data_IF_608597351485
#
_entry.id   IF_608597351485
#
_cell.length_a   1.000
_cell.length_b   1.000
_cell.length_c   1.000
_cell.angle_alpha   90.00
_cell.angle_beta   90.00
_cell.angle_gamma   90.00
#
_symmetry.space_group_name_H-M   'P 1'
#
loop_
_entity.id
_entity.type
_entity.pdbx_description
1 polymer ?
#
# COMPACT_ATOMS: atom_id res chain seq x y z
N UNK A 1 25.11 55.05 -42.33
CA UNK A 1 24.83 54.67 -40.88
C UNK A 1 23.80 53.70 -40.49
N UNK A 2 24.02 52.42 -40.60
CA UNK A 2 23.20 51.79 -40.22
C UNK A 2 23.71 50.03 -39.89
N UNK A 3 25.10 49.40 -38.84
CA UNK A 3 24.82 48.45 -39.31
C UNK A 3 25.71 48.02 -37.96
N UNK A 4 24.50 48.10 -36.97
CA UNK A 4 24.78 47.69 -35.27
C UNK A 4 23.90 47.13 -34.71
N UNK A 5 22.68 46.66 -34.79
CA UNK A 5 21.71 45.74 -34.08
C UNK A 5 21.51 44.48 -34.51
N UNK A 6 22.18 44.02 -35.10
CA UNK A 6 22.13 42.34 -34.95
C UNK A 6 22.93 41.70 -34.59
N UNK A 7 23.76 41.68 -33.54
CA UNK A 7 24.82 41.48 -32.50
C UNK A 7 24.41 41.13 -31.34
N UNK A 8 23.83 41.59 -30.83
CA UNK A 8 22.94 41.46 -29.98
C UNK A 8 21.54 40.22 -29.84
N UNK A 9 20.97 40.17 -30.74
CA UNK A 9 19.61 39.31 -30.40
C UNK A 9 20.50 37.65 -30.68
N UNK A 10 21.57 37.60 -31.23
CA UNK A 10 21.83 36.05 -31.12
C UNK A 10 22.65 35.40 -30.66
N UNK A 11 23.23 36.67 -29.49
CA UNK A 11 23.86 36.18 -28.39
C UNK A 11 22.81 35.61 -27.04
N UNK A 12 21.90 36.03 -27.27
CA UNK A 12 20.46 35.88 -25.88
C UNK A 12 20.04 34.75 -26.62
N UNK A 13 19.78 34.30 -27.76
CA UNK A 13 19.19 32.79 -28.06
C UNK A 13 19.83 31.86 -28.24
N UNK A 14 21.79 31.82 -27.65
CA UNK A 14 22.11 30.44 -27.41
C UNK A 14 22.15 30.35 -25.96
N UNK A 15 21.84 31.35 -25.03
CA UNK A 15 21.78 31.21 -23.56
C UNK A 15 20.90 30.52 -23.30
N UNK A 16 19.47 30.54 -24.05
CA UNK A 16 18.19 29.57 -23.52
C UNK A 16 17.73 28.08 -23.98
N UNK A 17 19.01 27.44 -24.31
CA UNK A 17 19.01 26.13 -24.62
C UNK A 17 20.04 24.90 -23.70
N UNK A 18 20.79 25.66 -22.70
CA UNK A 18 21.37 24.67 -22.00
C UNK A 18 20.74 24.82 -20.56
N UNK A 19 19.45 24.65 -20.63
CA UNK A 19 18.91 24.33 -19.24
C UNK A 19 17.95 23.64 -19.58
N UNK A 20 17.13 22.61 -19.81
CA UNK A 20 16.43 21.70 -20.48
C UNK A 20 17.12 20.34 -20.19
N UNK A 21 18.23 19.81 -19.58
CA UNK A 21 18.71 17.91 -19.71
C UNK A 21 19.28 18.04 -18.33
N UNK A 22 18.31 18.45 -17.06
CA UNK A 22 18.40 18.08 -15.92
C UNK A 22 17.91 16.61 -15.89
N UNK A 23 18.20 15.45 -16.68
CA UNK A 23 17.94 14.03 -16.74
C UNK A 23 18.83 14.16 -15.37
N UNK A 24 17.54 14.18 -13.90
CA UNK A 24 18.19 13.09 -13.00
C UNK A 24 17.97 11.75 -13.03
N UNK A 25 19.18 11.50 -13.55
CA UNK A 25 19.97 9.65 -13.93
C UNK A 25 19.88 9.84 -12.11
N UNK A 26 18.20 8.96 -11.51
CA UNK A 26 18.69 8.45 -10.34
C UNK A 26 20.14 7.72 -10.53
N UNK A 27 21.19 8.36 -9.76
CA UNK A 27 22.05 7.43 -9.41
C UNK A 27 21.66 6.15 -8.74
N UNK A 28 21.66 5.57 -9.41
CA UNK A 28 22.18 3.83 -9.12
C UNK A 28 23.13 4.01 -7.62
N UNK A 29 23.27 4.08 -6.41
CA UNK A 29 23.83 4.38 -5.55
C UNK A 29 24.53 2.55 -5.06
N UNK A 30 25.29 2.45 -6.12
CA UNK A 30 25.94 0.82 -6.30
C UNK A 30 27.22 1.26 -5.15
N UNK A 31 26.66 2.42 -4.20
CA UNK A 31 28.12 1.87 -2.83
C UNK A 31 27.64 0.70 -2.26
N UNK A 32 28.00 -0.45 -2.56
CA UNK A 32 28.00 -1.84 -2.19
C UNK A 32 29.74 -1.66 -2.23
N UNK A 33 30.38 -1.09 -1.03
CA UNK A 33 31.39 -1.13 -1.28
C UNK A 33 31.58 -2.71 -0.58
N UNK A 34 31.62 -3.82 -1.31
CA UNK A 34 32.23 -5.10 -1.20
C UNK A 34 33.22 -5.19 -0.71
N UNK A 35 33.34 -5.14 0.61
CA UNK A 35 34.84 -6.15 1.12
C UNK A 35 35.16 -7.43 0.67
N UNK A 36 35.97 -7.54 -0.27
CA UNK A 36 36.43 -8.30 -1.07
C UNK A 36 36.67 -9.57 -0.57
N UNK A 37 36.64 -10.12 0.50
CA UNK A 37 37.00 -10.97 1.26
C UNK A 37 35.24 -11.08 2.31
N UNK A 38 34.30 -10.93 1.68
CA UNK A 38 32.91 -11.31 2.34
C UNK A 38 32.62 -13.21 2.17
N UNK A 39 32.65 -13.61 2.96
CA UNK A 39 32.71 -15.39 3.31
C UNK A 39 31.52 -16.15 3.88
N UNK A 40 30.21 -14.94 4.17
CA UNK A 40 29.57 -15.86 4.58
C UNK A 40 28.60 -15.68 3.50
N UNK A 41 27.74 -16.96 3.01
CA UNK A 41 27.16 -16.75 2.19
C UNK A 41 25.79 -16.82 2.28
N UNK A 42 24.81 -16.39 2.08
CA UNK A 42 22.91 -16.17 2.46
C UNK A 42 22.23 -16.89 1.66
N UNK A 43 21.08 -17.54 1.75
CA UNK A 43 20.29 -17.27 0.98
C UNK A 43 19.18 -17.31 1.55
N UNK A 44 17.96 -16.51 1.40
CA UNK A 44 16.74 -16.51 2.27
C UNK A 44 15.64 -16.72 1.10
N UNK A 45 14.83 -18.08 1.85
CA UNK A 45 13.84 -18.38 1.16
C UNK A 45 12.60 -17.44 1.47
N UNK A 46 11.81 -16.05 0.87
CA UNK A 46 10.58 -15.49 1.12
C UNK A 46 8.87 -16.11 0.07
N UNK A 47 8.24 -16.53 1.14
CA UNK A 47 6.92 -17.17 1.71
C UNK A 47 6.41 -15.92 2.06
N UNK A 48 4.61 -16.34 1.76
CA UNK A 48 3.59 -16.05 2.28
C UNK A 48 2.67 -17.46 2.79
N UNK A 49 2.08 -17.35 3.46
CA UNK A 49 1.07 -18.29 3.57
C UNK A 49 -0.58 -17.77 4.31
N UNK A 50 -1.18 -18.44 3.75
CA UNK A 50 -3.23 -17.44 3.83
C UNK A 50 -3.29 -18.24 5.30
N UNK A 51 -3.57 -17.33 6.00
CA UNK A 51 -4.48 -17.65 7.22
C UNK A 51 -5.95 -18.23 6.95
N UNK A 52 -6.24 -19.47 6.99
CA UNK A 52 -7.29 -20.24 7.01
C UNK A 52 -7.93 -19.75 8.27
N UNK A 53 -9.17 -19.22 8.13
CA UNK A 53 -10.71 -19.16 8.88
C UNK A 53 -10.00 -20.71 9.27
N UNK A 54 -10.23 -21.05 10.62
CA UNK A 54 -10.60 -21.88 11.78
C UNK A 54 -11.86 -21.97 11.00
N UNK A 55 -12.68 -22.77 10.73
CA UNK A 55 -14.17 -23.16 10.45
C UNK A 55 -14.34 -23.53 12.39
N UNK A 56 -14.79 -22.69 12.85
CA UNK A 56 -14.96 -22.94 14.42
C UNK A 56 -16.14 -24.26 14.22
N UNK A 57 -16.22 -25.28 14.45
CA UNK A 57 -16.71 -26.62 14.61
C UNK A 57 -17.62 -26.53 16.09
N UNK A 58 -19.10 -25.73 15.58
CA UNK A 58 -19.79 -25.73 16.87
C UNK A 58 -20.27 -27.46 16.70
N UNK A 59 -19.26 -27.91 18.01
CA UNK A 59 -19.85 -29.11 18.54
C UNK A 59 -19.29 -29.03 20.04
N UNK A 60 -20.16 -28.72 20.68
CA UNK A 60 -19.60 -28.88 21.99
C UNK A 60 -19.91 -30.89 22.23
N UNK A 61 -18.71 -31.51 22.75
CA UNK A 61 -19.13 -32.40 23.70
C UNK A 61 -17.66 -32.91 24.42
N UNK A 62 -17.66 -32.67 25.44
CA UNK A 62 -16.54 -33.31 26.35
C UNK A 62 -15.74 -34.32 25.79
N UNK A 63 -14.47 -34.03 26.57
CA UNK A 63 -12.60 -34.72 26.76
C UNK A 63 -12.08 -34.76 26.07
N UNK A 64 -10.49 -34.29 26.35
CA UNK A 64 -9.34 -34.47 25.34
C UNK A 64 -8.53 -33.30 25.42
N UNK A 65 -7.74 -33.06 26.13
CA UNK A 65 -6.48 -31.85 25.84
C UNK A 65 -5.85 -32.65 24.79
N UNK A 66 -5.75 -31.93 22.91
CA UNK A 66 -5.03 -32.53 22.62
C UNK A 66 -4.00 -30.93 22.04
N UNK A 67 -2.92 -31.20 22.24
CA UNK A 67 -2.45 -30.42 21.80
C UNK A 67 -2.23 -30.08 19.87
N UNK A 68 -2.97 -28.40 19.70
CA UNK A 68 -3.40 -28.54 18.63
C UNK A 68 -2.50 -27.78 17.73
N UNK A 69 -1.42 -28.80 17.27
CA UNK A 69 -0.48 -28.35 15.91
C UNK A 69 -1.83 -27.14 15.10
N UNK A 70 -1.20 -26.40 14.87
CA UNK A 70 -1.48 -25.20 14.38
C UNK A 70 -1.37 -25.86 12.74
N UNK A 71 -2.57 -26.09 12.04
CA UNK A 71 -2.30 -25.93 10.73
C UNK A 71 -2.09 -25.15 9.65
N UNK A 72 -0.72 -25.73 9.73
CA UNK A 72 -0.01 -24.68 8.45
C UNK A 72 -0.93 -24.33 6.98
N UNK A 73 -1.58 -23.54 7.07
CA UNK A 73 -2.33 -23.64 5.51
C UNK A 73 -1.56 -23.19 4.34
N UNK A 74 -1.73 -23.46 3.67
CA UNK A 74 -1.07 -24.12 2.19
C UNK A 74 -0.21 -22.56 1.44
N UNK A 75 1.16 -23.15 1.34
CA UNK A 75 1.95 -21.71 0.57
C UNK A 75 1.17 -21.25 -0.51
N UNK A 76 1.29 -20.23 -0.87
CA UNK A 76 0.46 -19.44 -2.20
C UNK A 76 1.81 -18.81 -2.49
N UNK A 77 1.90 -19.12 -3.97
CA UNK A 77 3.46 -18.73 -4.57
C UNK A 77 3.60 -17.05 -4.43
N UNK A 78 4.36 -16.94 -4.39
CA UNK A 78 4.48 -14.95 -3.87
C UNK A 78 4.58 -14.49 -4.81
N UNK A 79 4.48 -14.74 -6.39
CA UNK A 79 4.48 -13.91 -7.59
C UNK A 79 2.93 -13.88 -7.43
N UNK A 80 2.00 -14.28 -6.95
CA UNK A 80 0.59 -14.28 -7.04
C UNK A 80 -0.01 -13.45 -6.21
N UNK A 81 1.04 -12.67 -5.20
CA UNK A 81 0.94 -11.76 -4.19
C UNK A 81 1.50 -10.68 -4.53
N UNK A 82 2.58 -11.02 -4.55
CA UNK A 82 3.04 -9.47 -4.81
C UNK A 82 4.22 -9.57 -5.89
N UNK A 83 4.53 -8.43 -6.68
CA UNK A 83 4.70 -8.31 -7.50
C UNK A 83 6.27 -7.84 -7.45
N UNK A 84 6.42 -7.36 -6.73
CA UNK A 84 8.11 -6.60 -6.45
C UNK A 84 8.72 -7.20 -4.91
N UNK A 85 9.84 -7.62 -4.82
CA UNK A 85 10.45 -7.77 -3.32
C UNK A 85 11.57 -6.78 -3.56
N UNK A 86 11.82 -5.73 -1.92
CA UNK A 86 12.88 -5.23 -1.64
C UNK A 86 13.54 -5.54 -0.51
N UNK A 87 14.85 -6.33 -0.40
CA UNK A 87 15.49 -6.38 1.12
C UNK A 87 16.55 -5.17 1.36
N UNK A 88 16.77 -4.65 2.25
CA UNK A 88 17.57 -4.11 2.89
C UNK A 88 18.00 -4.44 4.13
N UNK A 89 19.54 -4.74 4.05
CA UNK A 89 20.49 -5.42 5.03
C UNK A 89 21.24 -3.87 6.06
N UNK A 90 21.09 -4.14 7.06
CA UNK A 90 21.64 -3.06 8.68
C UNK A 90 22.55 -3.42 9.23
N UNK A 91 23.69 -2.58 9.39
CA UNK A 91 24.68 -2.80 10.61
C UNK A 91 24.77 -1.59 11.34
N UNK A 92 24.23 -1.99 12.35
CA UNK A 92 24.18 -0.97 13.82
C UNK A 92 23.67 0.49 13.05
N UNK A 93 22.38 0.23 11.82
CA UNK A 93 22.08 1.41 11.52
C UNK A 93 22.20 1.70 10.54
N UNK A 94 23.97 1.25 9.96
CA UNK A 94 24.01 2.17 8.79
C UNK A 94 23.24 0.51 7.29
N UNK A 95 23.22 0.59 6.40
CA UNK A 95 22.30 0.37 5.14
C UNK A 95 23.46 -0.39 4.19
N UNK A 96 23.85 -1.51 4.89
CA UNK A 96 24.99 -2.13 4.02
C UNK A 96 24.68 -3.21 2.70
N UNK A 97 23.62 -3.23 2.38
CA UNK A 97 22.86 -3.95 1.05
C UNK A 97 21.78 -3.62 1.24
N UNK A 98 21.32 -3.55 -0.59
CA UNK A 98 20.05 -3.77 -1.05
C UNK A 98 20.01 -4.81 -1.97
N UNK A 99 18.40 -5.45 -2.45
CA UNK A 99 18.31 -6.23 -3.17
C UNK A 99 17.01 -5.98 -3.51
N UNK A 100 16.61 -5.51 -4.87
CA UNK A 100 15.49 -5.63 -5.38
C UNK A 100 14.86 -6.07 -6.72
N UNK A 101 13.97 -7.09 -6.71
CA UNK A 101 13.77 -7.86 -7.93
C UNK A 101 12.18 -7.99 -7.87
N UNK A 102 11.40 -8.48 -8.88
CA UNK A 102 10.19 -8.55 -9.64
C UNK A 102 9.69 -9.95 -9.89
N UNK A 103 8.58 -9.99 -10.11
CA UNK A 103 7.76 -11.49 -10.14
C UNK A 103 8.38 -11.77 -11.63
N UNK A 104 8.82 -11.25 -12.36
CA UNK A 104 9.57 -11.71 -13.55
C UNK A 104 10.50 -12.34 -13.81
N UNK A 105 11.35 -11.95 -12.99
CA UNK A 105 12.78 -12.18 -12.68
C UNK A 105 12.67 -13.94 -12.02
N UNK A 106 14.41 -14.32 -12.76
CA UNK A 106 13.75 -15.74 -12.42
C UNK A 106 14.60 -16.06 -10.97
N UNK A 107 14.13 -16.99 -10.42
CA UNK A 107 13.84 -17.49 -8.71
C UNK A 107 13.38 -16.12 -7.78
N UNK A 108 12.44 -15.52 -8.22
CA UNK A 108 11.66 -14.41 -7.59
C UNK A 108 11.32 -15.07 -6.43
N UNK A 109 11.77 -14.30 -4.88
CA UNK A 109 11.38 -14.91 -3.21
C UNK A 109 12.76 -15.79 -3.34
N UNK A 110 13.73 -16.12 -3.99
CA UNK A 110 14.87 -16.89 -3.39
C UNK A 110 15.98 -15.60 -3.37
N UNK A 111 16.55 -14.68 -2.35
CA UNK A 111 17.08 -13.68 -2.27
C UNK A 111 18.41 -14.57 -1.94
N UNK A 112 19.57 -14.75 -2.53
CA UNK A 112 20.75 -14.59 -2.16
C UNK A 112 22.18 -13.51 -2.56
N UNK A 113 23.24 -13.45 -1.19
CA UNK A 113 24.32 -12.30 -1.12
C UNK A 113 25.10 -13.22 -0.16
N UNK A 114 25.85 -12.14 -0.24
CA UNK A 114 27.18 -12.30 0.25
C UNK A 114 27.41 -11.31 1.61
N UNK A 115 27.65 -11.41 2.52
CA UNK A 115 28.35 -10.57 3.49
C UNK A 115 29.43 -11.11 4.40
N UNK A 116 30.10 -10.47 5.38
CA UNK A 116 31.09 -10.50 6.29
C UNK A 116 30.47 -11.30 7.54
N UNK A 117 31.14 -11.85 8.84
CA UNK A 117 29.96 -12.46 9.46
C UNK A 117 29.64 -11.21 10.37
N UNK A 118 28.60 -11.53 11.18
CA UNK A 118 28.01 -10.64 12.19
C UNK A 118 26.59 -10.30 12.77
N UNK A 119 26.43 -9.28 13.45
CA UNK A 119 24.95 -9.32 13.70
C UNK A 119 24.12 -8.26 12.83
N UNK A 120 23.12 -8.63 11.66
CA UNK A 120 22.57 -7.56 10.75
C UNK A 120 21.15 -7.73 11.25
N UNK A 121 20.65 -6.48 11.05
CA UNK A 121 19.27 -6.06 11.08
C UNK A 121 18.54 -6.26 9.38
N UNK A 122 17.63 -6.84 8.91
CA UNK A 122 17.25 -7.53 7.86
C UNK A 122 15.94 -7.19 7.78
N UNK A 123 15.27 -5.81 6.60
CA UNK A 123 13.94 -5.16 6.40
C UNK A 123 13.70 -6.12 4.66
N UNK A 124 12.45 -6.88 4.79
CA UNK A 124 11.94 -7.68 3.37
C UNK A 124 10.66 -6.65 2.97
N UNK A 125 10.61 -6.41 2.03
CA UNK A 125 9.11 -6.04 1.42
C UNK A 125 8.31 -6.00 0.43
N UNK A 126 7.29 -7.18 0.29
CA UNK A 126 6.59 -7.50 -0.62
C UNK A 126 5.50 -6.35 -1.29
N UNK A 127 5.44 -5.88 -2.35
CA UNK A 127 4.21 -5.30 -2.54
C UNK A 127 4.20 -5.34 -4.56
N UNK A 128 2.90 -4.71 -4.98
CA UNK A 128 2.48 -4.75 -6.12
C UNK A 128 2.56 -3.15 -6.42
N UNK A 129 3.37 -1.93 -6.30
CA UNK A 129 3.54 -1.07 -7.10
C UNK A 129 4.28 -0.82 -8.19
N UNK A 130 4.11 0.30 -8.87
CA UNK A 130 4.89 0.13 -10.14
C UNK A 130 6.11 0.66 -10.06
N UNK A 131 7.01 1.10 -8.76
CA UNK A 131 8.34 1.27 -8.23
C UNK A 131 9.21 0.64 -7.26
N UNK A 132 9.80 0.16 -7.17
CA UNK A 132 10.80 -0.35 -5.87
C UNK A 132 10.27 0.52 -4.45
N UNK A 133 10.14 0.17 -3.48
CA UNK A 133 10.40 1.19 -2.54
C UNK A 133 11.47 1.60 -1.60
N UNK A 134 11.94 2.41 -1.18
CA UNK A 134 12.99 3.29 -0.30
C UNK A 134 12.81 2.38 0.68
N UNK A 135 13.49 2.20 1.14
CA UNK A 135 13.88 1.13 2.85
C UNK A 135 15.48 2.35 3.60
N UNK A 136 14.79 3.37 3.76
CA UNK A 136 15.95 4.78 4.19
C UNK A 136 16.27 3.80 5.99
N UNK A 137 16.20 3.12 6.48
CA UNK A 137 16.52 2.93 8.08
C UNK A 137 14.87 1.68 8.02
N UNK A 138 15.10 0.49 9.19
CA UNK A 138 13.63 -0.06 9.43
C UNK A 138 12.84 0.30 9.80
N UNK A 139 12.24 1.85 10.51
CA UNK A 139 11.78 2.38 11.17
C UNK A 139 10.90 3.49 10.07
N UNK A 140 11.59 3.33 8.11
CA UNK A 140 10.94 4.68 7.65
C UNK A 140 11.26 3.58 6.31
N UNK A 141 10.13 3.19 5.45
CA UNK A 141 9.74 2.49 4.53
C UNK A 141 9.14 3.55 3.31
N UNK A 142 9.69 3.82 2.31
CA UNK A 142 8.61 5.04 1.31
C UNK A 142 8.16 4.08 -0.09
N UNK A 143 7.14 4.46 -0.35
CA UNK A 143 6.51 3.91 -1.41
C UNK A 143 6.50 4.92 -2.55
N UNK A 144 6.48 4.57 -3.89
CA UNK A 144 6.34 5.23 -4.83
C UNK A 144 5.55 6.41 -5.38
N UNK A 145 5.60 7.48 -5.19
CA UNK A 145 4.22 8.82 -4.89
C UNK A 145 3.51 8.11 -3.91
N UNK A 146 3.82 7.63 -2.84
CA UNK A 146 3.09 7.57 -1.84
C UNK A 146 2.16 6.70 -1.83
N UNK A 147 1.72 6.24 -3.55
CA UNK A 147 0.67 5.17 -3.66
C UNK A 147 1.10 4.11 -2.91
N UNK A 148 -0.03 3.36 -2.41
CA UNK A 148 0.08 2.27 -1.50
C UNK A 148 -0.35 1.21 -2.57
N UNK A 149 -0.29 -0.30 -2.26
CA UNK A 149 -0.77 -1.57 -2.78
C UNK A 149 -0.81 -2.49 -1.53
N UNK A 150 -1.31 -3.64 -1.23
CA UNK A 150 -1.35 -4.66 -0.95
C UNK A 150 0.22 -4.76 -0.58
N UNK A 151 0.12 -5.04 0.94
CA UNK A 151 2.00 -4.82 1.03
C UNK A 151 2.16 -5.15 2.05
N UNK A 152 3.09 -6.07 2.12
CA UNK A 152 3.66 -7.12 3.04
C UNK A 152 5.19 -6.66 3.90
N UNK A 153 5.37 -7.18 4.90
CA UNK A 153 6.66 -7.01 5.20
C UNK A 153 7.20 -8.15 6.57
N UNK A 154 8.18 -8.13 6.49
CA UNK A 154 9.52 -8.70 7.71
C UNK A 154 10.57 -7.85 8.01
N UNK A 155 10.71 -8.00 9.21
CA UNK A 155 11.44 -7.38 9.88
C UNK A 155 11.95 -8.40 11.32
N UNK A 156 13.87 -8.36 11.18
CA UNK A 156 14.38 -9.34 12.12
C UNK A 156 16.02 -9.17 12.18
N UNK A 157 16.94 -10.31 12.78
CA UNK A 157 17.84 -10.14 12.73
C UNK A 157 18.59 -11.50 11.98
N UNK A 158 19.81 -11.21 11.11
CA UNK A 158 20.34 -11.89 11.12
C UNK A 158 21.72 -12.02 11.53
N UNK A 159 22.07 -13.51 11.66
CA UNK A 159 23.45 -13.69 12.38
C UNK A 159 24.16 -14.31 11.48
N UNK A 160 25.41 -13.87 10.51
CA UNK A 160 26.28 -14.52 9.76
C UNK A 160 27.87 -14.72 10.45
N UNK A 161 27.82 -16.39 10.43
CA UNK A 161 29.47 -16.90 10.89
C UNK A 161 30.17 -16.92 10.30
N UNK A 162 31.62 -16.70 9.96
CA UNK A 162 32.79 -16.63 8.85
C UNK A 162 32.33 -17.88 8.15
N UNK A 163 32.63 -18.17 7.14
CA UNK A 163 33.07 -19.34 6.28
C UNK A 163 31.39 -20.47 6.10
N UNK A 164 30.12 -20.12 6.85
CA UNK A 164 29.32 -20.88 6.86
C UNK A 164 28.24 -20.22 5.65
N UNK A 165 27.82 -21.51 5.20
CA UNK A 165 26.23 -20.74 4.40
C UNK A 165 25.00 -20.86 5.36
N UNK A 166 24.32 -19.68 5.37
CA UNK A 166 23.22 -19.46 5.96
C UNK A 166 21.61 -19.80 4.85
N UNK A 167 20.66 -20.54 5.52
CA UNK A 167 19.84 -20.50 4.68
C UNK A 167 18.28 -19.96 5.79
N UNK A 168 17.58 -19.22 4.98
CA UNK A 168 16.64 -18.77 6.16
C UNK A 168 15.53 -18.78 5.40
N UNK A 169 14.26 -19.37 6.27
CA UNK A 169 12.95 -19.22 5.38
C UNK A 169 11.97 -17.95 6.15
N UNK A 170 11.43 -17.16 5.55
CA UNK A 170 10.96 -16.03 5.77
C UNK A 170 9.42 -15.88 5.22
N UNK A 171 8.75 -15.67 6.08
CA UNK A 171 7.45 -15.38 6.20
C UNK A 171 6.46 -13.65 6.49
N UNK A 172 6.32 -13.42 5.12
CA UNK A 172 5.94 -11.80 5.16
C UNK A 172 4.37 -11.64 5.28
N UNK A 173 4.24 -10.52 6.62
CA UNK A 173 2.99 -10.38 7.60
C UNK A 173 2.55 -8.62 6.35
N UNK A 174 1.11 -9.27 6.17
CA UNK A 174 0.43 -7.96 5.39
C UNK A 174 0.74 -7.05 6.64
N UNK A 175 1.08 -5.45 6.18
CA UNK A 175 1.48 -4.20 6.45
C UNK A 175 -0.09 -3.06 6.91
N UNK A 176 -0.98 -3.45 6.14
CA UNK A 176 -1.88 -2.19 5.44
C UNK A 176 -3.28 -3.01 5.49
N UNK A 177 -3.75 -1.83 6.00
CA UNK A 177 -5.60 -2.03 6.13
C UNK A 177 -6.06 -1.75 4.72
N UNK A 178 -6.77 -2.32 4.10
CA UNK A 178 -7.54 -2.06 3.08
C UNK A 178 -9.12 -1.22 3.40
N UNK A 179 -9.37 -0.27 2.81
CA UNK A 179 -10.59 0.46 2.88
C UNK A 179 -11.51 0.58 1.59
N UNK A 180 -12.74 -0.48 1.20
CA UNK A 180 -13.21 -0.97 0.22
C UNK A 180 -14.55 -0.28 0.01
N UNK A 181 -15.03 0.73 -1.01
CA UNK A 181 -16.09 0.76 -1.52
C UNK A 181 -16.91 0.00 -2.31
N UNK A 182 -17.92 -0.78 -1.60
CA UNK A 182 -18.97 -1.30 -2.80
C UNK A 182 -19.89 -0.61 -3.50
N UNK A 183 -20.78 -0.16 -4.57
CA UNK A 183 -21.51 0.71 -5.00
C UNK A 183 -22.39 0.14 -5.61
N UNK A 184 -23.89 -0.21 -4.73
CA UNK A 184 -25.13 -0.48 -4.63
C UNK A 184 -25.87 -0.40 -6.02
N UNK A 185 -25.50 0.78 -6.66
CA UNK A 185 -26.89 0.81 -8.20
C UNK A 185 -26.55 0.31 -8.64
N UNK A 186 -28.00 -0.37 -9.03
CA UNK A 186 -28.08 -1.29 -10.49
C UNK A 186 -27.42 -0.66 -11.65
N UNK A 187 -27.26 0.44 -11.68
CA UNK A 187 -26.65 0.87 -13.22
C UNK A 187 -25.94 2.35 -12.66
N UNK A 188 -24.47 2.53 -12.86
CA UNK A 188 -23.70 3.70 -12.37
C UNK A 188 -24.34 4.75 -13.69
N UNK A 189 -24.66 6.20 -12.91
CA UNK A 189 -25.34 7.67 -13.74
C UNK A 189 -23.98 7.97 -14.78
N UNK A 190 -25.02 7.82 -15.91
CA UNK A 190 -24.34 8.58 -17.34
C UNK A 190 -23.29 9.86 -16.74
N UNK A 191 -23.55 10.61 -15.78
CA UNK A 191 -22.66 11.16 -15.42
C UNK A 191 -21.55 11.13 -14.71
N UNK A 192 -21.59 9.81 -13.83
CA UNK A 192 -20.71 9.74 -12.99
C UNK A 192 -19.76 8.94 -14.05
N UNK A 193 -17.83 9.74 -13.54
CA UNK A 193 -16.92 9.42 -14.67
C UNK A 193 -15.86 8.85 -14.09
N UNK A 194 -15.63 9.44 -12.84
CA UNK A 194 -14.85 8.58 -11.48
C UNK A 194 -15.23 8.59 -10.38
N UNK A 195 -14.43 7.70 -9.46
CA UNK A 195 -14.57 8.14 -7.66
C UNK A 195 -13.13 8.47 -7.53
N UNK A 196 -13.21 9.61 -6.81
CA UNK A 196 -12.15 9.83 -5.98
C UNK A 196 -12.27 9.85 -3.92
N UNK A 197 -11.29 9.20 -3.38
CA UNK A 197 -10.96 9.40 -2.13
C UNK A 197 -9.77 10.04 -1.56
N UNK A 198 -10.16 10.86 -0.80
CA UNK A 198 -9.22 11.57 -0.10
C UNK A 198 -9.33 11.43 1.55
N UNK A 199 -8.18 11.03 2.39
CA UNK A 199 -8.41 10.08 3.54
C UNK A 199 -7.11 11.10 4.02
N UNK A 200 -7.32 10.92 5.38
CA UNK A 200 -6.30 11.04 6.37
C UNK A 200 -5.89 10.50 7.83
N UNK A 201 -5.43 10.73 8.64
CA UNK A 201 -5.44 9.34 10.00
C UNK A 201 -4.70 7.87 9.86
N UNK A 202 -4.31 7.64 8.36
CA UNK A 202 -3.30 7.06 8.39
C UNK A 202 -1.73 7.32 7.70
N UNK A 203 -0.92 6.43 7.41
CA UNK A 203 0.26 6.72 6.78
C UNK A 203 0.64 5.88 5.71
N UNK A 204 1.30 6.83 4.96
CA UNK A 204 2.04 6.15 3.57
C UNK A 204 3.31 5.88 3.72
N UNK A 205 3.84 5.80 4.89
CA UNK A 205 5.17 5.12 5.60
C UNK A 205 5.24 4.58 6.50
N UNK A 206 5.85 3.26 6.18
CA UNK A 206 5.91 2.22 7.12
C UNK A 206 7.20 2.00 8.03
N UNK A 207 6.78 1.59 9.36
CA UNK A 207 8.13 1.02 10.41
C UNK A 207 7.50 -0.12 10.11
N UNK A 208 8.97 -0.98 9.74
CA UNK A 208 9.31 -2.05 9.60
C UNK A 208 9.25 -2.89 10.62
N UNK A 209 10.16 -2.14 11.73
CA UNK A 209 9.94 -2.43 12.73
C UNK A 209 8.91 -3.02 14.27
N UNK A 210 7.64 -2.15 13.56
CA UNK A 210 6.19 -1.80 14.64
C UNK A 210 5.10 -2.94 13.21
N UNK A 211 5.39 -2.37 11.96
CA UNK A 211 4.52 -2.99 11.58
C UNK A 211 3.33 -1.89 10.69
N UNK A 212 3.48 -0.32 12.04
CA UNK A 212 2.73 0.51 11.71
C UNK A 212 2.83 1.26 10.76
N UNK A 213 2.32 2.61 10.27
CA UNK A 213 2.12 3.34 9.66
C UNK A 213 3.61 4.77 10.89
N UNK A 214 3.99 5.54 10.23
CA UNK A 214 4.90 6.20 10.88
C UNK A 214 4.97 7.65 10.89
N UNK A 215 3.91 8.15 9.53
CA UNK A 215 3.57 9.88 9.38
C UNK A 215 2.26 10.03 9.82
N UNK A 216 1.98 10.66 10.07
CA UNK A 216 0.45 11.55 9.37
C UNK A 216 0.56 11.92 7.78
N UNK A 217 -0.07 11.27 6.91
CA UNK A 217 -0.61 11.41 5.62
C UNK A 217 -1.64 11.81 5.38
N UNK A 218 -1.75 12.92 4.10
CA UNK A 218 -2.49 13.05 3.25
C UNK A 218 -2.54 12.14 1.81
N UNK A 219 -3.84 11.53 1.58
CA UNK A 219 -3.66 10.69 0.83
C UNK A 219 -4.78 10.98 -0.64
N UNK A 220 -4.61 11.09 -1.75
CA UNK A 220 -5.41 11.17 -2.60
C UNK A 220 -5.27 9.80 -3.71
N UNK A 221 -6.68 9.73 -4.13
CA UNK A 221 -6.76 7.85 -5.25
C UNK A 221 -7.84 8.27 -5.85
N UNK A 222 -7.85 8.25 -7.24
CA UNK A 222 -8.95 8.63 -8.26
C UNK A 222 -8.71 6.95 -9.30
N UNK A 223 -10.49 6.96 -9.06
CA UNK A 223 -10.22 5.35 -9.92
C UNK A 223 -11.65 6.29 -11.15
N UNK A 224 -11.41 5.53 -12.76
CA UNK A 224 -12.39 5.53 -13.36
C UNK A 224 -13.52 4.65 -13.29
N UNK A 225 -14.34 5.38 -13.13
CA UNK A 225 -15.97 4.67 -12.97
C UNK A 225 -15.70 3.45 -14.44
N UNK A 226 -16.32 1.90 -14.45
CA UNK A 226 -15.71 1.14 -15.13
C UNK A 226 -17.39 0.02 -15.18
N UNK A 227 -17.89 0.11 -16.19
CA UNK A 227 -19.24 -0.42 -16.28
C UNK A 227 -18.60 -1.99 -15.96
N UNK A 228 -19.59 -2.21 -14.86
CA UNK A 228 -19.75 -3.46 -14.41
C UNK A 228 -18.78 -4.06 -12.80
N UNK A 229 -17.89 -3.29 -13.18
CA UNK A 229 -17.01 -2.71 -11.80
C UNK A 229 -17.50 -2.25 -10.48
N UNK A 230 -17.88 -2.49 -9.35
CA UNK A 230 -18.56 -1.98 -8.31
C UNK A 230 -17.56 -1.73 -6.94
N UNK A 231 -16.17 -2.36 -7.19
CA UNK A 231 -15.67 -2.63 -5.81
C UNK A 231 -14.09 -1.50 -6.20
N UNK A 232 -13.90 -0.56 -5.27
CA UNK A 232 -12.93 -0.01 -5.30
C UNK A 232 -12.60 0.60 -3.96
N UNK A 233 -11.09 0.09 -4.12
CA UNK A 233 -9.91 -0.33 -2.46
C UNK A 233 -9.14 1.10 -2.77
N UNK A 234 -8.91 1.87 -1.09
CA UNK A 234 -7.59 1.94 -1.03
C UNK A 234 -6.41 1.49 -0.11
N UNK A 235 -5.46 1.70 0.11
CA UNK A 235 -5.01 1.40 1.35
C UNK A 235 -4.13 2.44 2.16
N UNK A 236 -4.12 1.70 3.58
CA UNK A 236 -3.37 2.55 4.48
C UNK A 236 -2.54 1.96 5.49
N UNK A 237 -1.11 2.51 5.64
CA UNK A 237 -0.74 1.69 7.00
C UNK A 237 -1.40 1.99 8.30
N UNK A 238 -2.38 1.58 9.20
CA UNK A 238 -2.66 2.22 9.96
C UNK A 238 -1.93 2.40 11.05
N UNK A 239 -1.89 3.30 11.85
CA UNK A 239 -0.92 3.96 13.21
C UNK A 239 -1.74 3.14 14.29
N UNK A 240 -0.55 2.93 15.02
CA UNK A 240 -0.68 1.72 16.35
C UNK A 240 -1.70 1.73 17.28
N UNK A 241 -1.73 3.28 17.69
CA UNK A 241 -3.09 4.20 18.23
C UNK A 241 -3.89 4.79 17.11
N UNK A 242 -4.48 4.54 16.46
CA UNK A 242 -4.78 5.23 15.16
C UNK A 242 -6.90 5.42 15.65
N UNK A 243 -6.91 6.89 15.88
CA UNK A 243 -8.65 7.45 15.81
C UNK A 243 -9.15 6.81 14.49
N UNK A 244 -8.65 6.34 13.36
CA UNK A 244 -9.39 5.87 12.17
C UNK A 244 -9.06 6.66 11.46
N UNK A 245 -9.75 6.94 10.28
CA UNK A 245 -9.02 7.63 8.95
C UNK A 245 -10.55 8.55 8.82
N UNK A 246 -9.83 9.81 8.53
CA UNK A 246 -10.87 10.65 8.06
C UNK A 246 -11.41 10.49 6.67
N UNK A 247 -12.26 10.34 6.13
CA UNK A 247 -12.64 10.08 4.81
C UNK A 247 -13.62 10.96 3.64
N UNK A 248 -13.35 11.82 2.78
CA UNK A 248 -13.80 12.14 1.82
C UNK A 248 -14.35 11.16 0.51
N UNK A 249 -15.16 11.13 0.01
CA UNK A 249 -15.19 10.07 -1.36
C UNK A 249 -16.38 11.46 -2.23
N UNK A 250 -15.40 11.97 -3.34
CA UNK A 250 -16.13 12.13 -4.57
C UNK A 250 -16.54 11.51 -5.56
N UNK A 251 -17.75 12.16 -6.17
CA UNK A 251 -18.42 11.22 -7.18
C UNK A 251 -18.25 12.10 -8.58
N UNK A 252 -17.21 12.38 -9.63
CA UNK A 252 -16.52 12.97 -10.59
C UNK A 252 -16.97 13.15 -11.47
N UNK A 253 -17.64 14.06 -12.47
CA UNK A 253 -18.22 13.89 -13.81
C UNK A 253 -16.87 14.18 -15.23
N UNK A 254 -17.42 13.68 -15.93
CA UNK A 254 -16.27 14.18 -17.08
C UNK A 254 -15.23 15.62 -16.96
N UNK A 255 -15.93 16.53 -16.49
CA UNK A 255 -15.28 17.73 -16.06
C UNK A 255 -14.14 17.93 -14.83
N UNK A 256 -14.20 16.83 -13.92
CA UNK A 256 -13.47 16.60 -13.08
C UNK A 256 -14.32 17.31 -11.88
N UNK A 257 -15.76 17.63 -12.06
CA UNK A 257 -16.45 18.11 -11.05
C UNK A 257 -17.26 17.53 -10.26
N UNK A 258 -17.11 17.16 -8.81
CA UNK A 258 -18.23 16.75 -7.84
C UNK A 258 -19.56 16.76 -8.22
N UNK A 259 -20.44 15.69 -8.43
CA UNK A 259 -21.64 15.50 -8.66
C UNK A 259 -22.07 15.07 -7.23
N UNK A 260 -21.14 14.01 -6.77
CA UNK A 260 -21.95 13.77 -5.11
C UNK A 260 -20.38 13.66 -4.16
N UNK A 261 -20.65 13.98 -3.03
CA UNK A 261 -19.32 14.21 -1.77
C UNK A 261 -20.27 13.08 -0.86
N UNK A 262 -19.50 12.17 -0.19
CA UNK A 262 -19.37 11.40 0.91
C UNK A 262 -18.79 12.05 2.38
N UNK A 263 -18.73 11.87 3.26
CA UNK A 263 -17.76 12.25 4.19
C UNK A 263 -18.16 11.70 5.45
N UNK A 264 -16.94 10.62 6.07
CA UNK A 264 -17.19 10.26 7.27
C UNK A 264 -15.70 9.88 8.12
N UNK A 265 -15.82 10.52 9.04
CA UNK A 265 -14.86 10.34 10.17
C UNK A 265 -14.63 9.21 11.14
N UNK A 266 -13.54 9.33 11.70
CA UNK A 266 -13.21 8.18 12.69
C UNK A 266 -13.43 6.52 12.07
N UNK A 267 -13.11 6.52 11.29
CA UNK A 267 -13.47 5.05 10.08
C UNK A 267 -12.67 3.92 10.31
N UNK A 268 -12.58 2.46 11.39
CA UNK A 268 -12.01 2.17 12.20
C UNK A 268 -11.15 1.57 10.74
N UNK A 269 -9.74 1.46 11.19
CA UNK A 269 -9.21 0.63 9.93
C UNK A 269 -7.59 -0.62 11.19
N UNK A 270 -7.96 -1.31 10.78
CA UNK A 270 -7.03 -2.55 11.78
C UNK A 270 -5.67 -2.86 10.62
N UNK A 271 -4.46 -3.46 10.40
CA UNK A 271 -3.84 -3.68 10.00
C UNK A 271 -4.09 -4.96 9.76
N UNK A 272 -4.28 -5.73 8.11
CA UNK A 272 -4.78 -6.87 8.09
C UNK A 272 -5.81 -6.91 7.68
N UNK A 273 -7.03 -6.00 8.04
CA UNK A 273 -8.19 -6.05 8.07
C UNK A 273 -8.89 -5.15 7.13
N UNK A 274 -10.17 -5.42 6.24
CA UNK A 274 -10.64 -4.69 5.35
C UNK A 274 -11.77 -4.14 6.01
N UNK A 275 -11.86 -2.88 5.66
CA UNK A 275 -13.01 -1.95 6.57
C UNK A 275 -13.82 -1.55 5.43
N UNK A 276 -15.33 -2.19 4.99
CA UNK A 276 -16.10 -1.74 3.55
C UNK A 276 -17.37 -0.91 3.95
N UNK A 277 -17.02 -0.21 2.90
CA UNK A 277 -18.91 1.04 2.85
C UNK A 277 -19.32 0.63 1.71
N UNK A 278 -20.67 0.27 2.08
CA UNK A 278 -21.51 0.42 0.74
C UNK A 278 -21.75 1.82 0.74
N UNK A 279 -22.22 2.29 -0.88
CA UNK A 279 -22.04 3.71 -1.15
C UNK A 279 -23.45 3.93 -2.43
N UNK A 280 -24.27 4.49 -2.40
CA UNK A 280 -25.00 4.34 -3.82
C UNK A 280 -24.61 5.45 -4.47
N UNK A 281 -24.50 5.77 -5.64
CA UNK A 281 -24.25 7.09 -6.74
C UNK A 281 -25.55 7.98 -7.27
N UNK A 282 -26.26 7.28 -7.27
CA UNK A 282 -27.93 7.63 -8.12
C UNK A 282 -28.16 7.95 -6.48
N UNK A 283 -28.41 9.28 -6.57
CA UNK A 283 -29.46 10.07 -5.56
C UNK A 283 -30.84 9.40 -5.79
N UNK A 284 -30.76 8.76 -4.77
CA UNK A 284 -32.72 8.34 -4.66
C UNK A 284 -33.47 8.71 -3.34
N UNK A 285 -32.64 10.21 -2.43
CA UNK A 285 -33.33 10.40 -1.70
C UNK A 285 -34.11 11.55 -1.87
N UNK A 286 -35.36 11.18 -3.10
CA UNK A 286 -36.08 12.31 -3.14
C UNK A 286 -36.85 12.05 -2.14
N UNK A 287 -36.94 12.49 -0.37
CA UNK A 287 -38.26 12.67 0.17
C UNK A 287 -39.06 13.62 -0.27
N UNK A 288 -40.10 13.78 -1.28
CA UNK A 288 -41.18 14.35 -1.73
C UNK A 288 -41.91 14.60 -0.66
N UNK A 289 -41.43 15.76 0.58
CA UNK A 289 -42.45 15.68 1.09
C UNK A 289 -42.89 17.09 0.46
N UNK A 290 -44.12 17.19 0.00
CA UNK A 290 -44.69 18.86 -0.68
C UNK A 290 -44.94 19.50 0.10
N UNK A 291 -44.46 20.72 0.59
CA UNK A 291 -44.31 21.76 1.37
C UNK A 291 -43.64 22.14 2.12
N UNK A 292 -42.45 23.32 2.02
CA UNK A 292 -41.88 23.81 3.01
C UNK A 292 -40.80 24.77 2.06
N UNK A 293 -40.55 26.18 2.46
CA UNK A 293 -39.91 27.08 1.69
C UNK A 293 -38.31 26.92 1.91
N UNK A 294 -37.77 27.23 0.62
CA UNK A 294 -36.63 27.09 0.41
C UNK A 294 -35.47 27.60 1.46
N UNK A 295 -34.35 26.66 2.04
CA UNK A 295 -33.37 26.45 2.37
C UNK A 295 -32.32 25.87 1.44
N UNK A 296 -30.92 26.54 1.28
CA UNK A 296 -29.91 25.75 0.33
C UNK A 296 -29.07 25.50 1.33
N UNK A 297 -29.32 23.65 1.95
CA UNK A 297 -28.75 22.86 2.38
C UNK A 297 -28.02 21.87 2.03
N UNK A 298 -26.99 21.46 2.38
CA UNK A 298 -26.00 20.44 1.57
C UNK A 298 -26.54 19.68 1.83
N UNK A 299 -26.66 18.44 0.70
CA UNK A 299 -27.69 17.63 0.86
C UNK A 299 -26.48 16.34 1.13
N UNK A 300 -26.58 16.17 2.20
CA UNK A 300 -25.54 14.93 2.67
C UNK A 300 -26.99 13.26 2.56
N UNK A 301 -26.18 12.96 1.70
CA UNK A 301 -26.62 11.25 1.61
C UNK A 301 -26.50 10.01 2.38
N UNK A 302 -27.76 9.36 3.03
CA UNK A 302 -27.30 8.26 3.57
C UNK A 302 -27.16 6.86 2.81
N UNK A 303 -26.23 6.01 3.15
CA UNK A 303 -26.00 4.76 2.46
C UNK A 303 -26.23 4.02 3.55
N UNK A 304 -26.63 2.82 3.23
CA UNK A 304 -27.36 1.56 3.86
C UNK A 304 -25.43 0.29 3.47
N UNK A 305 -26.02 -0.85 4.54
CA UNK A 305 -24.74 -1.91 4.47
C UNK A 305 -25.38 -3.28 4.55
N UNK A 306 -24.52 -3.86 3.66
CA UNK A 306 -24.41 -5.66 3.80
C UNK A 306 -22.98 -6.24 4.30
N UNK A 307 -22.65 -7.50 4.78
CA UNK A 307 -21.47 -7.74 5.05
C UNK A 307 -21.10 -9.07 4.56
N UNK A 308 -19.86 -9.32 3.81
CA UNK A 308 -19.49 -10.27 2.91
C UNK A 308 -18.00 -10.85 3.50
N UNK A 309 -17.48 -11.79 4.07
CA UNK A 309 -16.05 -12.46 4.11
C UNK A 309 -15.34 -12.57 3.06
N UNK A 310 -14.31 -11.70 3.32
CA UNK A 310 -12.83 -12.18 2.64
C UNK A 310 -11.56 -13.16 3.00
N UNK A 311 -11.83 -14.63 3.32
CA UNK A 311 -11.31 -15.73 3.98
C UNK A 311 -9.19 -15.27 3.57
N UNK A 312 -9.17 -14.03 2.81
CA UNK A 312 -7.21 -14.18 2.57
C UNK A 312 -7.21 -13.13 4.05
N UNK A 313 -8.23 -12.42 4.41
CA UNK A 313 -7.95 -11.30 5.78
C UNK A 313 -8.31 -11.85 6.69
N UNK A 314 -7.57 -11.25 7.89
CA UNK A 314 -8.29 -11.35 9.67
C UNK A 314 -9.28 -10.92 9.22
N UNK A 315 -10.33 -10.29 9.06
CA UNK A 315 -11.50 -9.38 9.36
C UNK A 315 -11.58 -8.56 8.29
N UNK A 316 -13.07 -8.02 8.63
CA UNK A 316 -14.12 -6.97 8.13
C UNK A 316 -14.65 -6.00 8.63
N UNK A 317 -14.53 -4.74 8.97
CA UNK A 317 -14.73 -4.00 9.70
C UNK A 317 -16.06 -3.22 8.45
N UNK A 318 -17.33 -3.09 9.13
CA UNK A 318 -18.33 -2.18 8.45
C UNK A 318 -18.57 -0.47 9.13
N UNK A 319 -18.41 -0.25 7.76
CA UNK A 319 -19.20 1.53 8.22
C UNK A 319 -20.17 2.23 7.54
N UNK A 320 -20.63 3.00 8.16
CA UNK A 320 -21.66 4.00 7.52
C UNK A 320 -21.32 5.47 7.42
N UNK A 321 -22.09 5.81 6.23
CA UNK A 321 -22.06 7.15 5.38
C UNK A 321 -23.51 7.57 5.92
N UNK A 322 -23.19 8.70 6.53
CA UNK A 322 -24.66 9.54 6.91
C UNK A 322 -24.70 10.62 6.01
#
# INVERSE_FOLDING_TARGET
MKKKTYSFVASFLLMLVATLTSCEKFALDDTSTISHDANAHVTIHVSMRTNQPQEMATKATSGEANNGEATSGEAIPLEKVCSRLSLAIFDGGEKVKVINTQSSDKGYGNLSFALDEGEYRVVIIGHNGTGNCTISSPEKVKFASNKLTDTFYYYGKLILTDGEETEESIELKRAVAQFKVHITDTEIPAEAHSIKFYYTGGSSTLDATTGYGCVNSRQTETFKLVKGQRDYSVYTFPHEDSEGLNMKINILNSDAKSIRELEKDGIEVRRNYITKANISIADTSIDETPGGDGETGDKKGNGSFDIQFNPEWEGEINVEFE
#
